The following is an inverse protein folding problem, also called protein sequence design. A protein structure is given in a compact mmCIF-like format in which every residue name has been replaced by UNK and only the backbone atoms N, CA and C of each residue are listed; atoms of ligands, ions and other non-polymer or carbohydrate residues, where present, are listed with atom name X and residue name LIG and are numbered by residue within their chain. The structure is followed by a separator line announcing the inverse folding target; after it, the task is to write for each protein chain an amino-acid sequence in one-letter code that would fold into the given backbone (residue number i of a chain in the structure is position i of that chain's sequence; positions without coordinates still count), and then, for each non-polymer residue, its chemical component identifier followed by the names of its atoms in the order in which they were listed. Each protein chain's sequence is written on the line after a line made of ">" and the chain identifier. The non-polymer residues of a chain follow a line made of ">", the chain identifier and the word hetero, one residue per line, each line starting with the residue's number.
data_IF_122860492261
#
_entry.id   IF_122860492261
#
_cell.length_a   1.000
_cell.length_b   1.000
_cell.length_c   1.000
_cell.angle_alpha   90.00
_cell.angle_beta   90.00
_cell.angle_gamma   90.00
#
_symmetry.space_group_name_H-M   'P 1'
#
loop_
_entity.id
_entity.type
_entity.pdbx_description
1 polymer ?
#
# COMPACT_ATOMS: atom_id res chain seq x y z
N UNK A 1 -3.29 4.42 2.41
CA UNK A 1 -3.01 3.91 4.27
C UNK A 1 -1.61 4.89 4.09
N UNK A 2 -2.30 4.51 5.67
CA UNK A 2 -0.71 5.58 6.56
C UNK A 2 0.66 4.79 6.61
N UNK A 3 0.38 3.51 6.58
CA UNK A 3 1.21 2.29 6.94
C UNK A 3 2.49 2.06 8.15
N UNK A 4 1.03 2.45 8.92
CA UNK A 4 1.72 2.51 10.41
C UNK A 4 2.35 0.53 10.93
N UNK A 5 3.30 0.53 11.54
CA UNK A 5 4.01 -0.53 12.01
C UNK A 5 4.84 -0.88 10.99
N UNK A 6 4.83 -0.30 9.95
CA UNK A 6 6.03 -0.46 8.76
C UNK A 6 7.48 0.43 8.75
N UNK A 7 7.52 1.32 9.73
CA UNK A 7 8.71 2.58 10.25
C UNK A 7 8.51 3.04 8.47
N UNK A 8 7.54 3.25 7.96
CA UNK A 8 7.54 4.62 7.20
C UNK A 8 7.09 5.84 7.11
N UNK A 9 6.47 6.01 8.31
CA UNK A 9 6.11 7.28 8.65
C UNK A 9 7.56 7.86 9.68
N UNK A 10 8.06 6.86 10.45
CA UNK A 10 9.25 7.53 11.44
C UNK A 10 10.74 8.09 10.43
N UNK A 11 10.55 7.33 9.44
CA UNK A 11 11.37 7.71 8.02
C UNK A 11 11.66 9.22 7.70
N UNK A 12 9.79 9.06 7.28
CA UNK A 12 9.44 10.25 6.35
C UNK A 12 9.33 11.67 8.46
N UNK A 13 9.28 11.20 9.04
CA UNK A 13 9.28 12.00 10.13
C UNK A 13 10.66 12.63 10.00
N UNK A 14 11.57 12.12 9.31
CA UNK A 14 12.91 12.80 9.81
C UNK A 14 13.35 13.97 8.28
N UNK A 15 12.03 13.92 7.39
CA UNK A 15 12.23 14.70 6.14
C UNK A 15 11.97 16.43 6.85
N UNK A 16 11.04 16.09 8.18
CA UNK A 16 10.32 17.60 8.88
C UNK A 16 11.98 18.41 8.93
N UNK A 17 11.11 19.84 8.66
CA UNK A 17 12.32 21.03 9.48
C UNK A 17 11.50 21.24 11.14
N UNK A 18 12.75 21.39 11.95
CA UNK A 18 12.45 22.46 12.76
C UNK A 18 11.03 23.21 13.15
N UNK A 19 10.78 24.07 12.22
CA UNK A 19 9.24 24.93 12.27
C UNK A 19 8.18 24.33 11.88
N UNK A 20 8.32 22.82 11.55
CA UNK A 20 6.89 22.32 11.04
C UNK A 20 6.26 21.84 12.37
N UNK A 21 4.95 22.10 12.01
CA UNK A 21 3.80 21.62 13.10
C UNK A 21 3.54 20.20 12.66
N UNK A 22 4.01 19.12 13.76
CA UNK A 22 4.21 17.61 14.03
C UNK A 22 2.96 17.52 13.95
N UNK A 23 1.81 18.32 14.55
CA UNK A 23 0.15 17.71 15.32
C UNK A 23 -0.18 18.25 14.47
N UNK A 24 -0.29 19.39 13.65
CA UNK A 24 -1.19 19.66 12.31
C UNK A 24 -0.45 18.84 11.20
N UNK A 25 0.26 18.40 11.09
CA UNK A 25 1.09 17.49 9.69
C UNK A 25 0.69 16.26 9.71
N UNK A 26 0.52 15.46 11.21
CA UNK A 26 0.15 14.41 11.00
C UNK A 26 -1.22 13.98 11.23
N UNK A 27 -2.00 15.15 11.51
CA UNK A 27 -3.57 15.51 11.66
C UNK A 27 -4.11 15.95 9.96
N UNK A 28 -3.96 16.67 9.07
CA UNK A 28 -3.71 16.88 8.00
C UNK A 28 -3.56 15.56 6.85
N UNK A 29 -2.79 14.82 7.28
CA UNK A 29 -2.02 13.52 7.09
C UNK A 29 -3.23 12.56 6.96
N UNK A 30 -3.63 12.10 7.93
CA UNK A 30 -4.57 10.99 8.56
C UNK A 30 -6.14 11.77 8.09
N UNK A 31 -6.29 13.04 8.05
CA UNK A 31 -7.73 12.86 8.03
C UNK A 31 -7.71 13.46 5.99
N UNK A 32 -7.00 13.45 5.77
CA UNK A 32 -6.62 13.81 3.79
C UNK A 32 -6.68 12.09 3.49
N UNK A 33 -6.16 11.16 3.96
CA UNK A 33 -5.92 9.92 3.84
C UNK A 33 -7.40 9.06 4.05
N UNK A 34 -7.82 9.14 5.20
CA UNK A 34 -9.45 9.33 5.55
C UNK A 34 -10.49 9.71 4.88
N UNK A 35 -9.98 11.00 4.34
CA UNK A 35 -11.29 11.18 3.13
C UNK A 35 -11.16 10.53 1.78
N UNK A 36 -9.79 10.49 1.05
CA UNK A 36 -9.77 9.67 -0.19
C UNK A 36 -10.07 7.86 0.01
N UNK A 37 -9.72 7.75 1.48
CA UNK A 37 -10.02 5.97 1.21
C UNK A 37 -11.15 6.06 1.45
N UNK A 38 -12.32 6.48 2.90
CA UNK A 38 -13.27 6.26 3.06
C UNK A 38 -14.63 7.08 1.97
N UNK A 39 -14.30 8.32 2.14
CA UNK A 39 -15.45 8.98 1.62
C UNK A 39 -15.29 8.97 0.07
N UNK A 40 -13.99 9.02 -0.72
CA UNK A 40 -13.99 8.86 -2.41
C UNK A 40 -13.86 7.79 -2.15
N UNK A 41 -13.23 6.91 -2.00
CA UNK A 41 -12.85 5.33 -2.17
C UNK A 41 -14.96 4.51 -2.30
N UNK A 42 -14.63 4.80 -0.79
CA UNK A 42 -16.55 4.12 -0.36
C UNK A 42 -17.60 4.63 -1.24
N UNK A 43 -17.66 5.19 -1.37
CA UNK A 43 -18.85 6.18 -2.13
C UNK A 43 -18.58 6.01 -3.43
N UNK A 44 -17.75 6.20 -4.18
CA UNK A 44 -17.40 5.61 -5.51
C UNK A 44 -17.65 4.48 -5.91
N UNK A 45 -16.51 3.77 -5.39
CA UNK A 45 -16.24 2.60 -5.44
C UNK A 45 -17.02 1.38 -5.06
N UNK A 46 -18.32 1.40 -3.94
CA UNK A 46 -19.19 0.55 -3.51
C UNK A 46 -20.35 0.56 -4.40
N UNK A 47 -21.18 1.89 -4.40
CA UNK A 47 -22.46 1.85 -5.64
C UNK A 47 -22.19 1.34 -7.17
N UNK A 48 -20.75 2.01 -7.50
CA UNK A 48 -20.67 1.47 -9.11
C UNK A 48 -20.47 -0.12 -9.17
N UNK A 49 -20.11 -0.75 -8.31
CA UNK A 49 -19.96 -2.13 -7.96
C UNK A 49 -21.27 -2.67 -7.65
N UNK A 50 -22.26 -1.96 -6.51
CA UNK A 50 -23.52 -2.66 -6.87
C UNK A 50 -24.42 -2.21 -7.92
N UNK A 51 -24.05 -1.42 -8.75
CA UNK A 51 -25.06 -0.87 -10.03
C UNK A 51 -24.51 -2.22 -11.03
N UNK A 52 -23.21 -2.26 -11.09
CA UNK A 52 -22.76 -3.49 -11.96
C UNK A 52 -23.02 -4.96 -11.97
N UNK A 53 -22.84 -5.06 -10.62
CA UNK A 53 -22.88 -6.84 -10.29
C UNK A 53 -23.21 -7.33 -9.54
N UNK A 54 -24.50 -6.28 -9.25
CA UNK A 54 -25.73 -6.51 -7.65
C UNK A 54 -24.62 -6.87 -6.64
N UNK A 55 -26.05 -6.87 -5.45
CA UNK A 55 -25.46 -6.75 -4.10
C UNK A 55 -24.45 -8.15 -3.74
N UNK A 56 -25.49 -9.33 -3.74
CA UNK A 56 -24.80 -10.27 -4.00
C UNK A 56 -23.19 -10.55 -3.96
N UNK A 57 -23.01 -10.85 -5.26
CA UNK A 57 -21.79 -10.88 -6.21
C UNK A 57 -20.71 -9.17 -5.54
N UNK A 58 -21.14 -8.24 -5.33
CA UNK A 58 -20.79 -7.40 -4.28
C UNK A 58 -19.60 -7.96 -3.74
N UNK A 59 -20.19 -8.39 -2.82
CA UNK A 59 -20.29 -8.88 -1.19
C UNK A 59 -18.97 -9.91 -1.45
N UNK A 60 -19.21 -10.85 -2.82
CA UNK A 60 -18.20 -11.53 -2.82
C UNK A 60 -16.90 -11.09 -3.19
N UNK A 61 -16.64 -10.17 -4.36
CA UNK A 61 -16.01 -9.79 -4.66
C UNK A 61 -15.09 -8.84 -3.53
N UNK A 62 -15.31 -8.12 -3.01
CA UNK A 62 -15.48 -7.42 -1.89
C UNK A 62 -14.73 -8.28 -0.63
N UNK A 63 -14.53 -9.64 -0.19
CA UNK A 63 -13.53 -10.61 0.37
C UNK A 63 -12.32 -10.36 -0.18
N UNK A 64 -12.43 -10.16 -1.51
CA UNK A 64 -10.82 -10.31 -2.53
C UNK A 64 -10.55 -9.20 -3.32
N UNK A 65 -10.04 -7.90 -2.68
CA UNK A 65 -9.79 -6.30 -3.25
C UNK A 65 -8.64 -7.09 -3.97
N UNK A 66 -7.61 -7.80 -4.45
CA UNK A 66 -6.78 -7.94 -5.80
C UNK A 66 -7.85 -8.39 -7.31
N UNK A 67 -9.04 -9.60 -6.46
CA UNK A 67 -9.61 -10.06 -7.45
C UNK A 67 -10.73 -8.84 -8.47
N UNK A 68 -11.29 -7.80 -7.51
CA UNK A 68 -11.57 -6.69 -7.78
C UNK A 68 -10.97 -5.46 -8.83
N UNK A 69 -9.87 -4.98 -8.29
CA UNK A 69 -9.13 -4.12 -8.99
C UNK A 69 -8.42 -5.10 -10.26
N UNK A 70 -8.32 -6.49 -10.48
CA UNK A 70 -7.11 -6.63 -11.67
C UNK A 70 -8.66 -7.65 -12.51
N UNK A 71 -9.43 -8.37 -11.81
CA UNK A 71 -10.28 -9.34 -12.74
C UNK A 71 -11.78 -8.70 -13.19
N UNK A 72 -12.02 -7.59 -12.25
CA UNK A 72 -13.45 -7.09 -11.93
C UNK A 72 -13.75 -6.32 -12.79
N UNK A 73 -12.75 -5.06 -12.81
CA UNK A 73 -12.43 -3.56 -13.22
C UNK A 73 -12.21 -3.84 -14.77
N UNK A 74 -11.17 -4.43 -15.19
CA UNK A 74 -11.16 -4.79 -16.96
C UNK A 74 -12.89 -5.38 -17.56
N UNK A 75 -13.31 -6.09 -16.89
CA UNK A 75 -14.20 -5.96 -17.44
C UNK A 75 -16.05 -5.19 -17.32
N UNK A 76 -15.66 -4.47 -16.71
CA UNK A 76 -16.58 -3.09 -16.43
C UNK A 76 -16.00 -2.17 -17.62
N UNK A 77 -14.89 -1.95 -17.72
CA UNK A 77 -14.15 -0.73 -18.59
C UNK A 77 -14.89 -1.34 -19.90
N UNK A 78 -14.78 -2.80 -20.21
CA UNK A 78 -15.55 -3.40 -21.58
C UNK A 78 -16.73 -2.74 -21.71
N UNK A 79 -17.64 -2.61 -20.79
CA UNK A 79 -18.98 -2.08 -20.68
C UNK A 79 -19.24 -0.96 -20.98
N UNK A 80 -18.06 0.27 -20.86
CA UNK A 80 -18.21 1.69 -20.76
C UNK A 80 -17.86 2.26 -22.12
N UNK A 81 -18.49 3.08 -22.76
CA UNK A 81 -17.96 3.97 -23.52
C UNK A 81 -16.60 4.91 -23.39
N UNK A 82 -15.45 4.35 -23.87
CA UNK A 82 -14.45 4.96 -24.05
C UNK A 82 -13.68 4.35 -22.88
N UNK A 83 -13.73 2.65 -22.96
CA UNK A 83 -13.38 1.60 -21.54
C UNK A 83 -12.08 1.57 -21.77
N UNK A 84 -11.40 1.41 -23.22
CA UNK A 84 -10.22 1.57 -23.03
C UNK A 84 -9.19 2.94 -22.61
N UNK A 85 -9.80 4.14 -22.56
CA UNK A 85 -8.79 5.19 -21.81
C UNK A 85 -9.31 5.09 -20.54
N UNK A 86 -10.27 4.70 -20.22
CA UNK A 86 -10.75 4.56 -18.62
C UNK A 86 -9.68 3.37 -18.17
N UNK A 87 -9.78 2.12 -18.73
CA UNK A 87 -8.56 1.22 -18.25
C UNK A 87 -7.16 1.67 -18.23
N UNK A 88 -6.70 2.30 -19.09
CA UNK A 88 -5.13 2.93 -19.14
C UNK A 88 -5.24 3.91 -18.04
N UNK A 89 -5.85 5.05 -17.73
CA UNK A 89 -5.84 5.68 -16.71
C UNK A 89 -5.40 4.82 -15.48
N UNK A 90 -6.40 4.03 -15.63
CA UNK A 90 -6.93 3.21 -14.06
C UNK A 90 -5.74 2.69 -14.04
N UNK A 91 -4.98 1.52 -15.08
CA UNK A 91 -3.88 0.92 -14.97
C UNK A 91 -2.82 1.19 -14.65
N UNK A 92 -2.37 2.81 -15.35
CA UNK A 92 -1.63 3.58 -15.12
C UNK A 92 -1.49 4.22 -13.67
N UNK A 93 -2.61 4.57 -13.12
CA UNK A 93 -2.31 5.00 -11.83
C UNK A 93 -1.90 3.91 -10.45
N UNK A 94 -2.80 2.97 -10.87
CA UNK A 94 -2.18 1.73 -10.10
C UNK A 94 -1.01 1.43 -10.68
N UNK A 95 -0.41 1.14 -11.32
CA UNK A 95 1.43 1.12 -11.47
C UNK A 95 2.06 2.59 -11.27
N UNK A 96 1.41 3.63 -10.79
CA UNK A 96 2.09 4.72 -10.23
C UNK A 96 2.04 4.21 -9.02
N UNK A 97 1.10 4.02 -8.50
CA UNK A 97 0.44 4.09 -7.30
C UNK A 97 1.66 2.94 -6.50
N UNK A 98 1.30 1.73 -6.81
CA UNK A 98 2.50 0.43 -6.63
C UNK A 98 3.68 1.09 -6.47
N UNK A 99 4.25 1.69 -7.30
CA UNK A 99 5.84 2.15 -7.76
C UNK A 99 6.01 3.61 -6.38
N UNK A 100 5.15 4.26 -5.72
CA UNK A 100 5.03 4.80 -5.15
C UNK A 100 5.58 4.14 -3.35
N UNK A 101 4.13 3.65 -3.40
CA UNK A 101 4.45 2.10 -1.88
C UNK A 101 5.56 1.79 -1.77
N UNK A 102 5.76 1.16 -2.46
CA UNK A 102 7.02 0.75 -2.81
C UNK A 102 8.34 0.97 -2.48
N UNK A 103 8.21 2.13 -3.11
CA UNK A 103 9.41 2.88 -2.90
C UNK A 103 9.11 3.73 -1.27
N UNK A 104 8.48 3.80 -0.71
CA UNK A 104 8.12 4.45 0.22
C UNK A 104 8.15 2.97 1.56
N UNK A 105 7.51 2.10 1.39
CA UNK A 105 7.88 0.56 2.48
C UNK A 105 9.34 0.04 2.12
N UNK A 106 9.87 1.25 1.38
CA UNK A 106 11.24 0.58 1.36
C UNK A 106 12.73 1.44 2.01
N UNK A 107 12.35 2.00 2.53
CA UNK A 107 12.66 3.19 3.09
C UNK A 107 13.38 2.82 4.44
N UNK A 108 12.55 2.25 5.36
CA UNK A 108 13.51 1.88 6.88
C UNK A 108 14.42 1.29 6.32
N UNK A 109 14.44 -0.32 5.50
CA UNK A 109 15.72 -1.12 4.98
C UNK A 109 16.27 -0.81 4.29
N UNK A 110 16.35 0.78 3.78
CA UNK A 110 17.25 1.49 2.81
C UNK A 110 18.01 2.65 4.26
N UNK A 111 17.05 2.94 5.04
CA UNK A 111 17.72 3.79 6.07
C UNK A 111 19.06 2.75 6.85
N UNK A 112 18.13 1.66 7.63
CA UNK A 112 19.08 0.53 8.27
C UNK A 112 20.12 0.26 7.27
N UNK A 113 20.05 -0.02 5.99
CA UNK A 113 20.93 -0.79 5.43
C UNK A 113 22.38 0.77 5.37
N UNK A 114 22.04 1.90 5.30
CA UNK A 114 23.12 3.28 5.36
C UNK A 114 23.68 3.72 6.50
N UNK A 115 22.81 3.65 7.77
CA UNK A 115 22.85 4.17 8.99
C UNK A 115 24.03 3.00 9.80
N UNK A 116 23.30 1.49 9.69
CA UNK A 116 23.67 0.26 10.88
C UNK A 116 24.85 -0.37 9.92
N UNK A 117 25.03 -0.51 8.65
CA UNK A 117 25.71 -0.89 7.88
C UNK A 117 26.82 -0.49 6.84
N UNK A 118 26.73 1.08 7.07
CA UNK A 118 27.49 1.92 6.72
C UNK A 118 28.05 2.41 5.26
N UNK A 119 26.42 1.48 4.32
CA UNK A 119 26.54 1.40 3.06
C UNK A 119 26.32 2.19 2.36
N UNK A 120 27.09 2.85 0.97
CA UNK A 120 26.48 3.78 0.13
C UNK A 120 25.13 3.57 -0.44
N UNK A 121 24.17 4.71 -0.83
CA UNK A 121 22.89 4.89 -1.32
C UNK A 121 22.87 3.48 -2.36
N UNK A 122 24.09 4.06 -3.63
CA UNK A 122 23.62 3.26 -4.51
C UNK A 122 23.39 1.15 -4.43
N UNK A 123 24.47 0.90 -3.19
CA UNK A 123 24.51 -0.55 -3.27
C UNK A 123 23.38 -0.96 -2.42
N UNK A 124 22.99 -0.31 -1.01
CA UNK A 124 21.74 -0.22 -0.56
C UNK A 124 20.68 -0.60 -1.27
N UNK A 125 20.50 0.34 -2.22
CA UNK A 125 19.45 0.55 -3.42
C UNK A 125 19.62 -0.76 -4.37
N UNK A 126 20.50 -1.65 -4.19
CA UNK A 126 20.82 -2.46 -5.33
C UNK A 126 20.56 -3.77 -4.55
N UNK A 127 20.95 -3.65 -3.17
CA UNK A 127 20.86 -5.05 -2.30
C UNK A 127 18.73 -5.03 -2.61
N UNK A 128 18.74 -3.97 -1.81
CA UNK A 128 16.98 -4.02 -1.59
C UNK A 128 16.48 -4.52 -2.75
N UNK A 129 16.95 -3.90 -4.23
CA UNK A 129 15.89 -4.35 -5.09
C UNK A 129 16.33 -5.92 -5.95
N UNK A 130 17.41 -6.15 -5.36
CA UNK A 130 17.72 -7.93 -5.47
C UNK A 130 16.90 -8.51 -4.76
N UNK A 131 16.76 -8.46 -3.61
CA UNK A 131 16.17 -9.14 -2.48
C UNK A 131 14.86 -8.93 -2.60
N UNK A 132 14.45 -7.89 -2.95
CA UNK A 132 12.52 -7.71 -3.23
C UNK A 132 12.58 -8.66 -4.81
N UNK A 133 13.28 -8.70 -5.46
CA UNK A 133 13.43 -9.31 -7.05
C UNK A 133 13.14 -10.78 -6.57
N UNK A 134 14.08 -11.01 -5.59
CA UNK A 134 14.34 -12.68 -5.81
C UNK A 134 12.80 -12.97 -5.13
N UNK A 135 12.70 -12.35 -4.08
CA UNK A 135 11.34 -12.64 -2.91
C UNK A 135 10.30 -12.67 -3.59
N UNK A 136 9.74 -11.96 -4.61
CA UNK A 136 8.84 -11.93 -5.69
C UNK A 136 8.16 -12.91 -6.58
N UNK A 137 9.43 -13.89 -6.56
CA UNK A 137 9.59 -14.88 -7.86
C UNK A 137 8.44 -16.17 -7.25
N UNK A 138 8.28 -16.58 -6.05
CA UNK A 138 7.88 -17.34 -5.61
C UNK A 138 6.05 -16.94 -5.83
N UNK A 139 6.10 -15.90 -5.49
CA UNK A 139 4.79 -14.81 -5.19
C UNK A 139 3.85 -15.02 -6.71
N UNK A 140 4.63 -14.72 -8.34
CA UNK A 140 4.50 -14.67 -9.13
C UNK A 140 4.35 -15.89 -10.14
N UNK A 141 5.21 -16.86 -9.77
CA UNK A 141 4.94 -18.47 -10.29
C UNK A 141 4.29 -19.42 -9.23
N UNK A 142 4.08 -19.54 -7.76
CA UNK A 142 3.39 -20.42 -6.82
C UNK A 142 1.84 -19.57 -7.03
N UNK A 143 1.52 -18.42 -7.24
CA UNK A 143 0.69 -18.04 -6.83
C UNK A 143 -0.69 -18.87 -6.90
N UNK A 144 -1.48 -18.86 -5.92
CA UNK A 144 -2.51 -17.54 -4.86
C UNK A 144 -1.79 -18.09 -3.69
N UNK A 145 -1.51 -19.11 -3.27
CA UNK A 145 -1.11 -19.29 -1.90
C UNK A 145 -0.12 -18.74 -1.50
N UNK A 146 1.04 -18.40 -2.46
CA UNK A 146 2.14 -17.78 -1.39
C UNK A 146 1.40 -16.21 -1.09
N UNK A 147 1.13 -16.10 -2.24
CA UNK A 147 0.24 -14.14 -2.14
C UNK A 147 -0.60 -14.14 -0.71
N UNK A 148 -1.45 -14.97 -0.51
CA UNK A 148 -2.31 -14.99 0.84
C UNK A 148 -1.71 -15.46 1.75
N UNK A 149 -0.58 -16.28 2.31
CA UNK A 149 0.20 -16.63 3.51
C UNK A 149 0.87 -15.07 3.96
N UNK A 150 1.72 -14.06 2.71
CA UNK A 150 2.74 -13.27 3.24
C UNK A 150 1.70 -12.51 2.95
N UNK A 151 0.24 -11.92 2.81
CA UNK A 151 -0.69 -10.71 3.27
C UNK A 151 -1.27 -11.15 4.96
N UNK A 152 -1.28 -12.55 4.84
CA UNK A 152 -1.67 -13.12 6.14
C UNK A 152 -0.89 -12.35 7.50
N UNK A 153 0.02 -12.81 7.17
CA UNK A 153 1.64 -13.37 8.00
C UNK A 153 2.14 -11.60 7.91
N UNK A 154 2.20 -11.04 6.94
CA UNK A 154 3.14 -9.78 7.23
C UNK A 154 2.39 -8.56 7.17
N UNK A 155 1.10 -8.72 6.28
CA UNK A 155 0.27 -7.38 6.18
C UNK A 155 -1.03 -7.69 7.20
N UNK A 156 -1.35 -8.38 7.67
CA UNK A 156 -2.09 -8.73 8.69
C UNK A 156 -1.69 -8.66 9.98
N UNK A 157 -1.06 -10.14 10.73
CA UNK A 157 -0.71 -10.20 12.05
C UNK A 157 0.58 -9.73 11.84
N UNK A 158 1.51 -9.16 11.19
CA UNK A 158 2.99 -8.83 11.03
C UNK A 158 2.60 -7.79 11.58
N UNK A 159 1.77 -6.17 10.70
CA UNK A 159 1.66 -5.31 10.87
C UNK A 159 0.96 -4.87 12.27
N UNK A 160 -0.24 -5.39 13.21
CA UNK A 160 -0.43 -5.10 14.39
C UNK A 160 0.24 -5.23 14.97
N UNK A 161 1.28 -6.39 15.21
CA UNK A 161 2.65 -6.84 16.39
C UNK A 161 3.18 -5.33 15.99
N UNK A 162 3.63 -5.31 15.27
CA UNK A 162 4.86 -4.31 15.07
C UNK A 162 4.08 -2.99 15.43
N UNK A 163 2.88 -2.56 14.85
CA UNK A 163 2.48 -0.96 15.02
C UNK A 163 2.30 -1.15 16.66
N UNK A 164 1.85 -2.22 17.37
CA UNK A 164 1.43 -2.06 18.87
C UNK A 164 2.90 -2.05 19.42
N UNK A 165 3.81 -3.38 19.00
CA UNK A 165 5.44 -2.63 19.72
C UNK A 165 5.52 -1.14 19.57
N UNK A 166 5.61 -0.31 18.20
CA UNK A 166 5.89 1.07 17.83
C UNK A 166 5.61 1.87 18.58
N UNK A 167 3.87 1.83 18.96
CA UNK A 167 2.88 2.64 20.00
C UNK A 167 3.41 2.46 21.54
N UNK A 168 3.81 0.92 21.87
CA UNK A 168 4.34 0.87 23.00
C UNK A 168 6.09 1.71 23.44
N UNK A 169 6.58 1.66 22.65
CA UNK A 169 8.42 2.07 22.20
C UNK A 169 8.01 3.88 22.49
N UNK A 170 6.87 4.45 21.19
CA UNK A 170 7.12 5.67 21.44
C UNK A 170 6.87 6.39 22.24
N UNK A 171 6.01 5.78 23.19
CA UNK A 171 4.52 6.54 24.35
C UNK A 171 5.07 6.55 25.43
N UNK A 172 5.74 5.32 25.65
CA UNK A 172 6.44 4.49 27.01
C UNK A 172 7.63 4.83 27.61
N UNK A 173 8.76 4.64 26.29
CA UNK A 173 10.04 4.57 27.16
C UNK A 173 10.82 6.27 26.14
#
# INVERSE_FOLDING_TARGET
>A
TLSLGMGTIQCYSSYLSENDDIALTGLATASTNEFAEVVLGGTLAIPAAVVFFGVERTQELAANSFDLAFAVMPVLFQQLPAGQLFGTLWFGLLFIAGITSSLAMGQPLMAFLQDELKMSRRKAAIILGLTVFLLVQPVIFIMPHFMNEFDFWAGTFGLVILATIEIVLFTWV
#
